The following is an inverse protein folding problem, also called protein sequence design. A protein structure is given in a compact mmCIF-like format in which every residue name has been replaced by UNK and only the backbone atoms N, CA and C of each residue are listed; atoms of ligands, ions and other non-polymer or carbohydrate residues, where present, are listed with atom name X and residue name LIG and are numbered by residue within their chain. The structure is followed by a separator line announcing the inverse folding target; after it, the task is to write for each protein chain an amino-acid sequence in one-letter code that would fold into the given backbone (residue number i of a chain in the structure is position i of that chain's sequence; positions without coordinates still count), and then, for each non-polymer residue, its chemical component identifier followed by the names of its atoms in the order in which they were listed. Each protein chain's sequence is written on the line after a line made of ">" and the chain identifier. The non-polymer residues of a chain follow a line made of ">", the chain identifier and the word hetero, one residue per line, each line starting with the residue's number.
data_IF_326922357453
#
_entry.id   IF_326922357453
#
_cell.length_a   1.000
_cell.length_b   1.000
_cell.length_c   1.000
_cell.angle_alpha   90.00
_cell.angle_beta   90.00
_cell.angle_gamma   90.00
#
_symmetry.space_group_name_H-M   'P 1'
#
loop_
_entity.id
_entity.type
_entity.pdbx_description
1 polymer ?
#
# COMPACT_ATOMS: atom_id res chain seq x y z
N UNK A 1 -5.16 9.15 17.88
CA UNK A 1 -5.03 7.68 18.06
C UNK A 1 -4.20 7.30 18.69
N UNK A 2 -4.59 6.32 19.86
CA UNK A 2 -3.73 5.87 20.51
C UNK A 2 -3.87 4.16 20.66
N UNK A 3 -2.85 3.33 20.05
CA UNK A 3 -2.80 1.76 20.64
C UNK A 3 -2.01 1.82 21.96
N UNK A 4 -2.59 0.59 22.85
CA UNK A 4 -2.44 0.55 23.86
C UNK A 4 -0.56 -0.52 24.03
N UNK A 5 -0.41 -1.29 22.96
CA UNK A 5 1.00 -1.61 23.29
C UNK A 5 1.48 -2.00 21.85
N UNK A 6 2.64 -2.47 22.17
CA UNK A 6 2.87 -3.64 20.31
C UNK A 6 1.98 -4.54 20.39
N UNK A 7 1.29 -5.76 20.87
CA UNK A 7 0.47 -6.36 21.48
C UNK A 7 -0.89 -6.07 20.64
N UNK A 8 -1.60 -4.82 21.12
CA UNK A 8 -2.80 -4.48 20.42
C UNK A 8 -2.45 -4.02 18.82
N UNK A 9 -1.51 -3.67 18.80
CA UNK A 9 -1.20 -3.26 17.46
C UNK A 9 -1.50 -4.72 16.37
N UNK A 10 -0.83 -5.82 16.74
CA UNK A 10 -0.73 -7.40 16.03
C UNK A 10 -1.67 -7.57 16.22
N UNK A 11 -2.72 -7.96 17.17
CA UNK A 11 -4.06 -8.40 17.25
C UNK A 11 -5.07 -7.58 16.69
N UNK A 12 -4.96 -5.59 16.52
CA UNK A 12 -5.86 -5.82 15.74
C UNK A 12 -5.94 -5.16 14.13
N UNK A 13 -4.88 -5.43 13.95
CA UNK A 13 -4.03 -5.87 12.27
C UNK A 13 -4.39 -7.33 12.25
N UNK A 14 -4.43 -8.46 12.90
CA UNK A 14 -5.06 -9.91 12.90
C UNK A 14 -6.69 -9.73 12.46
N UNK A 15 -7.02 -8.93 13.37
CA UNK A 15 -8.86 -8.86 13.37
C UNK A 15 -8.83 -8.36 12.17
N UNK A 16 -8.23 -7.48 11.59
CA UNK A 16 -8.65 -7.20 9.88
C UNK A 16 -8.07 -7.91 9.27
N UNK A 17 -7.42 -9.08 8.88
CA UNK A 17 -7.18 -9.69 8.63
C UNK A 17 -5.38 -9.84 7.72
N UNK A 18 -4.76 -8.77 8.63
CA UNK A 18 -3.11 -8.65 8.20
C UNK A 18 -2.37 -9.00 9.05
N UNK A 19 -1.54 -10.18 8.72
CA UNK A 19 -0.56 -10.76 9.95
C UNK A 19 0.84 -9.47 9.95
N UNK A 20 0.37 -8.49 11.00
CA UNK A 20 1.84 -7.73 11.44
C UNK A 20 2.97 -8.59 12.22
N UNK A 21 3.85 -8.87 11.39
CA UNK A 21 4.84 -9.09 12.68
C UNK A 21 5.77 -8.39 13.44
N UNK A 22 6.31 -9.08 14.12
CA UNK A 22 6.32 -7.92 15.51
C UNK A 22 7.21 -6.57 15.34
N UNK A 23 8.10 -6.58 14.15
CA UNK A 23 9.11 -5.70 13.68
C UNK A 23 7.99 -4.54 12.90
N UNK A 24 6.93 -4.83 12.59
CA UNK A 24 5.87 -3.74 11.95
C UNK A 24 4.93 -3.32 12.80
N UNK A 25 4.76 -4.04 13.66
CA UNK A 25 3.89 -3.72 14.61
C UNK A 25 4.24 -2.73 15.68
N UNK A 26 5.52 -3.08 15.96
CA UNK A 26 6.31 -1.50 16.62
C UNK A 26 6.73 -0.58 15.83
N UNK A 27 7.06 -0.66 14.93
CA UNK A 27 7.28 0.68 13.49
C UNK A 27 5.94 0.69 13.49
N UNK A 28 4.97 0.47 13.48
CA UNK A 28 3.43 1.27 13.43
C UNK A 28 2.87 1.84 14.78
N UNK A 29 3.20 1.20 16.15
CA UNK A 29 3.21 2.12 17.18
C UNK A 29 3.60 3.40 17.44
N UNK A 30 5.34 2.86 17.26
CA UNK A 30 6.01 4.00 17.04
C UNK A 30 5.54 5.38 16.30
N UNK A 31 5.11 4.68 15.19
CA UNK A 31 4.97 6.16 14.19
C UNK A 31 3.45 6.72 15.03
N UNK A 32 2.45 6.15 15.37
CA UNK A 32 1.64 6.24 16.38
C UNK A 32 1.90 7.44 17.69
N UNK A 33 2.56 7.19 18.14
CA UNK A 33 3.54 7.44 19.37
C UNK A 33 4.43 9.06 19.41
N UNK A 34 4.81 8.93 18.14
CA UNK A 34 5.90 10.23 17.88
C UNK A 34 5.13 10.97 17.00
N UNK A 35 4.14 11.08 16.09
CA UNK A 35 3.61 11.38 14.92
C UNK A 35 4.64 11.38 13.66
N UNK A 36 5.04 10.38 13.26
CA UNK A 36 5.74 10.62 12.33
C UNK A 36 5.32 9.67 11.12
N UNK A 37 5.63 9.75 10.54
CA UNK A 37 5.70 9.17 9.16
C UNK A 37 6.43 7.72 8.77
N UNK A 38 5.71 6.82 8.38
CA UNK A 38 6.35 5.45 7.92
C UNK A 38 6.57 5.30 6.75
N UNK A 39 7.80 5.19 6.65
CA UNK A 39 8.19 4.63 5.21
C UNK A 39 8.58 3.18 5.04
N UNK A 40 7.49 2.00 4.08
CA UNK A 40 7.62 0.72 3.91
C UNK A 40 8.27 0.53 2.45
N UNK A 41 9.64 0.14 2.61
CA UNK A 41 10.19 -0.68 1.47
C UNK A 41 9.92 -1.82 1.34
N UNK A 42 10.32 -2.46 0.26
CA UNK A 42 10.37 -3.45 0.07
C UNK A 42 9.58 -4.22 -1.48
N UNK A 43 9.62 -5.33 -1.62
CA UNK A 43 9.16 -6.32 -2.58
C UNK A 43 8.17 -6.06 -2.96
N UNK A 44 7.61 -6.11 -3.96
CA UNK A 44 6.71 -6.24 -4.56
C UNK A 44 5.63 -7.41 -4.28
N UNK A 45 4.52 -6.85 -4.05
CA UNK A 45 3.50 -7.77 -3.43
C UNK A 45 3.07 -8.24 -2.12
N UNK A 46 4.34 -7.46 -1.37
CA UNK A 46 4.38 -8.30 0.23
C UNK A 46 3.74 -7.87 1.11
N UNK A 47 2.64 -6.66 0.61
CA UNK A 47 1.36 -6.32 1.53
C UNK A 47 2.02 -4.77 2.11
N UNK A 48 2.81 -3.60 1.56
CA UNK A 48 2.80 -2.36 1.28
C UNK A 48 2.05 -1.82 2.03
N UNK A 49 1.09 -1.70 1.01
CA UNK A 49 0.05 -1.01 0.90
C UNK A 49 -1.61 -0.86 1.39
N UNK A 50 -1.56 -2.49 1.80
CA UNK A 50 -2.57 -2.96 2.82
C UNK A 50 -2.31 -2.36 4.23
N UNK A 51 -0.97 -2.17 4.30
CA UNK A 51 -1.22 -1.53 5.92
C UNK A 51 -1.72 -0.31 5.85
N UNK A 52 -1.59 0.52 4.90
CA UNK A 52 -2.52 1.82 4.82
C UNK A 52 -4.02 1.16 5.25
N UNK A 53 -4.15 0.41 4.16
CA UNK A 53 -6.01 0.49 4.29
C UNK A 53 -6.18 -0.34 5.55
N UNK A 54 -5.56 -1.28 6.10
CA UNK A 54 -6.27 -1.56 7.47
C UNK A 54 -6.10 -0.56 8.65
N UNK A 55 -4.88 -0.05 8.43
CA UNK A 55 -5.15 1.06 9.44
C UNK A 55 -6.09 2.23 9.55
N UNK A 56 -6.37 2.48 8.44
CA UNK A 56 -8.12 3.23 7.94
C UNK A 56 -9.07 2.44 8.81
N UNK A 57 -9.12 1.23 8.12
CA UNK A 57 -10.48 0.43 8.94
C UNK A 57 -10.18 0.14 10.30
N UNK A 58 -8.95 0.32 10.99
CA UNK A 58 -9.13 -0.08 12.39
C UNK A 58 -9.56 1.32 13.45
N UNK A 59 -8.93 2.37 12.40
CA UNK A 59 -9.63 3.67 13.07
C UNK A 59 -10.59 4.15 12.90
N UNK A 60 -11.34 3.67 11.68
CA UNK A 60 -12.24 4.33 11.50
C UNK A 60 -12.36 5.45 10.66
N UNK A 61 -11.38 5.43 9.78
CA UNK A 61 -11.11 6.87 9.56
C UNK A 61 -11.34 7.01 7.44
N UNK A 62 -10.90 8.10 7.27
CA UNK A 62 -10.83 7.98 5.43
C UNK A 62 -9.48 7.52 5.45
N UNK A 63 -9.58 7.13 4.27
CA UNK A 63 -8.11 6.97 3.81
C UNK A 63 -7.97 7.75 2.21
N UNK A 64 -7.06 8.39 2.19
CA UNK A 64 -6.71 9.66 1.07
C UNK A 64 -5.32 8.47 0.64
N UNK A 65 -5.57 8.48 -0.69
CA UNK A 65 -4.31 8.00 -1.44
C UNK A 65 -3.83 8.96 -2.31
N UNK A 66 -2.36 8.87 -2.22
CA UNK A 66 -1.77 9.57 -3.63
C UNK A 66 -1.03 8.33 -4.29
N UNK A 67 -1.34 7.96 -5.42
CA UNK A 67 -0.51 7.08 -6.25
C UNK A 67 0.73 8.30 -7.47
N UNK A 68 2.05 7.66 -7.11
CA UNK A 68 3.06 8.27 -7.25
C UNK A 68 3.36 7.82 -8.90
N UNK A 69 3.77 7.88 -9.77
CA UNK A 69 3.96 8.01 -11.32
C UNK A 69 4.84 8.80 -11.72
N UNK A 70 5.45 8.69 -13.03
CA UNK A 70 6.42 9.30 -13.97
C UNK A 70 5.45 10.62 -14.21
N UNK A 71 6.24 11.86 -14.02
CA UNK A 71 5.89 13.22 -14.16
C UNK A 71 4.27 13.83 -13.29
N UNK A 72 4.02 13.08 -11.97
CA UNK A 72 3.52 13.62 -11.28
C UNK A 72 3.50 14.84 -11.25
N UNK A 73 3.34 15.92 -11.02
CA UNK A 73 2.87 16.82 -11.01
C UNK A 73 2.12 17.64 -9.42
N UNK A 74 2.85 18.85 -8.56
CA UNK A 74 2.31 19.25 -7.47
C UNK A 74 1.01 19.72 -7.57
N UNK A 75 0.36 19.98 -8.63
CA UNK A 75 -1.18 20.71 -9.16
C UNK A 75 -1.87 19.37 -8.94
N UNK A 76 -1.68 17.92 -9.17
CA UNK A 76 -2.33 16.76 -9.53
C UNK A 76 -2.12 16.38 -8.11
N UNK A 77 -1.14 16.51 -7.19
CA UNK A 77 -1.29 16.10 -5.63
C UNK A 77 -1.93 16.86 -4.71
N UNK A 78 -1.87 17.94 -5.02
CA UNK A 78 -2.29 19.25 -4.06
C UNK A 78 -3.46 19.89 -4.44
N UNK A 79 -3.57 20.39 -5.44
CA UNK A 79 -5.00 21.15 -5.91
C UNK A 79 -5.02 22.06 -6.71
N UNK A 80 -6.10 22.03 -7.46
CA UNK A 80 -6.09 22.61 -9.17
C UNK A 80 -7.37 23.76 -9.00
N UNK A 81 -7.27 24.66 -9.71
CA UNK A 81 -8.38 25.45 -9.81
C UNK A 81 -9.56 25.22 -10.70
N UNK A 82 -10.53 25.31 -10.57
CA UNK A 82 -12.07 25.28 -11.15
C UNK A 82 -12.14 26.41 -12.19
N UNK A 83 -11.06 26.31 -13.10
CA UNK A 83 -10.91 27.69 -14.26
C UNK A 83 -12.76 27.52 -15.19
N UNK A 84 -13.19 26.14 -15.41
CA UNK A 84 -14.25 26.39 -16.31
C UNK A 84 -15.44 26.69 -14.76
N UNK A 85 -15.46 26.47 -13.87
CA UNK A 85 -16.45 26.78 -12.65
C UNK A 85 -16.36 28.12 -12.22
N UNK A 86 -15.18 28.88 -12.61
CA UNK A 86 -14.80 30.47 -12.01
C UNK A 86 -15.17 31.26 -13.42
N UNK A 87 -15.28 31.01 -14.86
CA UNK A 87 -15.51 31.16 -15.65
C UNK A 87 -16.79 31.47 -15.73
N UNK A 88 -17.96 30.18 -15.56
CA UNK A 88 -19.34 30.28 -15.57
C UNK A 88 -19.62 31.41 -14.64
N UNK A 89 -18.95 31.56 -13.06
CA UNK A 89 -19.93 32.46 -12.05
C UNK A 89 -19.43 33.96 -13.15
N UNK A 90 -18.03 34.18 -13.72
CA UNK A 90 -17.97 35.40 -13.76
C UNK A 90 -19.09 35.77 -15.11
N UNK A 91 -19.45 35.05 -15.82
CA UNK A 91 -20.55 35.02 -16.74
C UNK A 91 -21.61 34.90 -16.20
N UNK A 92 -22.09 34.78 -15.14
CA UNK A 92 -23.39 34.76 -14.71
C UNK A 92 -23.73 35.94 -13.81
N UNK A 93 -22.08 36.48 -13.20
CA UNK A 93 -22.57 37.65 -12.39
C UNK A 93 -22.25 38.95 -13.65
N UNK A 94 -21.75 39.04 -14.76
CA UNK A 94 -22.09 39.86 -15.45
C UNK A 94 -23.30 39.53 -16.24
N UNK A 95 -24.51 39.10 -16.33
CA UNK A 95 -25.61 38.65 -16.33
C UNK A 95 -26.30 39.28 -15.22
N UNK A 96 -26.35 39.56 -14.62
CA UNK A 96 -27.18 39.98 -13.48
C UNK A 96 -26.42 41.25 -13.13
N UNK A 97 -25.77 42.17 -14.08
CA UNK A 97 -25.42 43.43 -14.12
C UNK A 97 -24.70 43.39 -12.93
N UNK A 98 -23.73 43.01 -12.02
CA UNK A 98 -22.83 43.30 -10.82
C UNK A 98 -21.71 44.15 -11.91
N UNK A 99 -21.35 45.32 -11.11
CA UNK A 99 -20.37 46.43 -11.69
C UNK A 99 -19.08 45.70 -11.61
N UNK A 100 -18.28 46.13 -12.97
CA UNK A 100 -16.87 45.57 -13.12
C UNK A 100 -15.84 45.68 -12.12
N UNK A 101 -16.06 46.07 -10.83
CA UNK A 101 -15.73 46.38 -9.87
C UNK A 101 -15.71 45.26 -8.71
N UNK A 102 -16.71 44.62 -8.77
CA UNK A 102 -17.31 43.65 -8.17
C UNK A 102 -16.96 42.06 -8.94
N UNK A 103 -17.16 41.95 -10.00
CA UNK A 103 -17.13 40.81 -10.81
C UNK A 103 -15.79 40.24 -10.65
N UNK A 104 -15.40 38.83 -10.10
CA UNK A 104 -14.44 38.20 -10.19
C UNK A 104 -13.58 38.34 -8.51
N UNK A 105 -13.80 39.24 -7.57
CA UNK A 105 -13.53 39.18 -5.89
C UNK A 105 -13.64 38.19 -5.78
N UNK A 106 -14.11 37.04 -5.80
CA UNK A 106 -14.14 35.67 -4.88
C UNK A 106 -14.07 34.57 -6.10
N UNK A 107 -13.17 34.21 -6.42
CA UNK A 107 -13.01 33.38 -8.26
C UNK A 107 -11.94 32.44 -7.36
N UNK A 108 -11.00 33.23 -6.22
CA UNK A 108 -10.40 32.50 -5.36
C UNK A 108 -10.74 32.17 -4.21
N UNK A 109 -11.75 31.75 -4.12
CA UNK A 109 -12.50 31.43 -2.64
C UNK A 109 -12.37 29.94 -3.06
N UNK A 110 -12.08 28.85 -1.31
CA UNK A 110 -12.16 27.35 -1.26
C UNK A 110 -13.44 26.59 -2.56
N UNK A 111 -14.09 27.24 -2.78
CA UNK A 111 -15.15 26.89 -3.72
C UNK A 111 -15.12 27.00 -4.83
N UNK A 112 -13.88 26.93 -5.64
CA UNK A 112 -13.64 26.74 -6.68
C UNK A 112 -12.04 26.07 -6.81
N UNK A 113 -11.71 25.73 -5.88
CA UNK A 113 -10.78 25.01 -4.90
C UNK A 113 -11.30 23.31 -4.95
N UNK A 114 -10.06 22.57 -6.49
CA UNK A 114 -10.54 21.00 -6.26
C UNK A 114 -9.01 20.87 -5.27
N UNK A 115 -9.46 20.33 -4.49
CA UNK A 115 -8.98 19.98 -3.29
C UNK A 115 -8.26 18.08 -3.93
N UNK A 116 -6.85 18.24 -3.65
CA UNK A 116 -6.45 16.74 -4.26
C UNK A 116 -5.90 16.32 -3.14
N UNK A 117 -5.04 14.73 -3.20
CA UNK A 117 -4.91 13.82 -1.95
C UNK A 117 -4.28 14.54 -1.03
N UNK A 118 -3.16 15.44 -1.40
CA UNK A 118 -2.12 16.02 -0.24
C UNK A 118 -3.63 17.09 0.28
N UNK A 119 -3.78 18.21 -0.44
CA UNK A 119 -4.46 19.29 0.65
C UNK A 119 -5.66 18.56 1.26
N UNK A 120 -6.55 17.49 0.85
CA UNK A 120 -7.55 16.88 1.66
C UNK A 120 -7.70 16.33 2.43
N UNK A 121 -6.04 15.56 2.67
CA UNK A 121 -5.35 15.32 4.21
C UNK A 121 -5.11 16.19 5.02
N UNK A 122 -4.60 17.24 4.68
CA UNK A 122 -4.26 18.79 5.54
C UNK A 122 -5.18 19.01 5.98
N UNK A 123 -6.47 19.04 5.19
CA UNK A 123 -7.60 20.19 5.65
C UNK A 123 -8.70 19.50 5.56
N UNK A 124 -8.30 17.70 6.10
CA UNK A 124 -9.48 16.99 6.59
C UNK A 124 -9.92 17.35 7.87
N UNK A 125 -11.23 17.46 7.55
CA UNK A 125 -11.86 18.10 9.25
C UNK A 125 -12.76 17.10 10.12
N UNK A 126 -12.92 15.29 9.49
CA UNK A 126 -13.70 14.43 10.21
C UNK A 126 -12.67 14.05 11.54
N UNK A 127 -13.60 13.68 12.70
CA UNK A 127 -13.56 13.32 13.88
C UNK A 127 -11.90 12.70 14.59
N UNK A 128 -11.42 12.31 13.62
CA UNK A 128 -10.49 11.17 13.37
C UNK A 128 -9.34 11.51 11.89
N UNK A 129 -7.66 11.80 12.79
CA UNK A 129 -6.84 11.95 11.63
C UNK A 129 -6.95 11.11 10.57
N UNK A 130 -7.28 11.49 9.17
CA UNK A 130 -7.35 10.83 7.98
C UNK A 130 -5.68 9.85 7.95
N UNK A 131 -5.94 8.63 7.13
CA UNK A 131 -5.16 8.05 6.73
C UNK A 131 -4.47 8.08 5.30
N UNK A 132 -3.19 8.93 5.31
CA UNK A 132 -2.77 9.47 4.03
C UNK A 132 -1.79 8.35 3.40
N UNK A 133 -1.80 7.78 2.06
CA UNK A 133 -1.16 6.68 1.64
C UNK A 133 -0.39 7.43 0.54
N UNK A 134 0.68 7.76 0.73
CA UNK A 134 1.75 8.09 -0.92
C UNK A 134 2.11 6.42 -1.73
N UNK A 135 1.55 5.90 -2.15
CA UNK A 135 2.19 4.67 -3.12
C UNK A 135 2.83 4.97 -4.42
N UNK A 136 3.86 4.03 -4.09
CA UNK A 136 5.26 4.16 -5.11
C UNK A 136 5.94 5.25 -5.38
N UNK A 137 6.25 5.94 -4.11
CA UNK A 137 6.92 7.08 -4.11
C UNK A 137 8.11 6.95 -5.53
N UNK A 138 8.57 6.66 -5.13
CA UNK A 138 10.19 5.76 -6.03
C UNK A 138 9.79 6.00 -7.23
N UNK A 139 8.43 6.35 -8.01
CA UNK A 139 8.03 6.43 -9.54
C UNK A 139 8.15 7.94 -9.52
N UNK A 140 8.00 8.75 -8.37
CA UNK A 140 7.82 9.83 -9.05
C UNK A 140 9.52 10.79 -8.97
N UNK A 141 9.38 12.25 -9.41
CA UNK A 141 10.57 12.82 -10.01
C UNK A 141 11.25 13.50 -8.55
N UNK A 142 12.39 14.17 -8.55
CA UNK A 142 13.25 14.55 -7.43
C UNK A 142 12.79 16.08 -7.31
N UNK A 143 11.71 16.91 -8.37
CA UNK A 143 10.88 17.65 -7.56
C UNK A 143 9.77 17.55 -7.00
N UNK A 144 9.17 16.53 -6.97
CA UNK A 144 7.52 16.26 -6.10
C UNK A 144 8.56 15.63 -4.92
N UNK A 145 9.33 14.88 -4.65
CA UNK A 145 10.18 14.34 -3.52
C UNK A 145 10.60 15.42 -2.95
N UNK A 146 11.23 16.37 -2.94
CA UNK A 146 11.37 17.44 -2.66
C UNK A 146 10.16 18.32 -1.86
N UNK A 147 9.21 18.37 -2.86
CA UNK A 147 7.68 19.09 -2.41
C UNK A 147 7.43 18.39 -1.23
N UNK A 148 7.25 16.59 -1.11
CA UNK A 148 6.95 15.75 -0.26
C UNK A 148 7.47 16.10 0.57
N UNK A 149 8.60 16.79 1.16
CA UNK A 149 9.41 17.21 2.11
C UNK A 149 9.00 17.52 2.80
N UNK A 150 8.99 18.96 2.65
CA UNK A 150 8.31 20.40 2.57
C UNK A 150 6.79 20.14 3.98
N UNK A 151 5.78 19.15 2.98
CA UNK A 151 4.96 19.14 3.13
C UNK A 151 4.68 18.02 4.47
N UNK A 152 5.36 17.07 4.66
CA UNK A 152 5.81 15.88 5.79
C UNK A 152 6.39 16.49 7.03
N UNK A 153 7.07 17.88 6.68
CA UNK A 153 8.14 18.41 8.28
C UNK A 153 7.23 18.98 8.95
N UNK A 154 5.89 19.84 8.06
CA UNK A 154 5.13 20.74 8.55
C UNK A 154 3.78 20.63 8.95
N UNK A 155 3.28 19.19 8.15
CA UNK A 155 1.96 19.53 7.77
C UNK A 155 1.47 20.39 7.14
N UNK A 156 1.99 21.27 6.35
CA UNK A 156 1.71 23.00 5.79
C UNK A 156 1.61 22.42 4.47
N UNK A 157 0.82 23.12 3.52
CA UNK A 157 0.65 23.97 2.10
C UNK A 157 0.84 25.42 1.87
N UNK A 158 1.49 25.52 1.30
CA UNK A 158 1.49 27.22 1.17
C UNK A 158 0.78 27.15 -0.77
N UNK A 159 -0.26 28.20 -0.35
CA UNK A 159 -1.31 28.65 -1.30
C UNK A 159 -0.80 29.56 -2.00
N UNK A 160 -0.37 30.03 -3.06
CA UNK A 160 -0.05 31.53 -3.50
C UNK A 160 -1.54 32.30 -3.43
N UNK A 161 -2.55 31.85 -3.33
CA UNK A 161 -3.50 32.89 -3.53
C UNK A 161 -4.08 32.65 -2.00
N UNK A 162 -4.54 31.73 -1.12
CA UNK A 162 -5.20 31.80 0.02
C UNK A 162 -4.28 31.63 1.33
N UNK A 163 -2.77 31.77 0.76
CA UNK A 163 -1.45 32.04 1.86
C UNK A 163 -1.45 30.03 2.50
N UNK A 164 -0.65 29.75 3.48
CA UNK A 164 -0.59 28.90 4.20
C UNK A 164 -1.67 28.38 4.75
N UNK A 165 -1.83 26.95 4.92
CA UNK A 165 -2.51 26.30 5.48
C UNK A 165 -2.16 25.07 6.06
N UNK A 166 -2.48 25.00 7.11
CA UNK A 166 -2.28 23.93 8.00
C UNK A 166 -2.31 22.60 8.48
N UNK A 167 -2.33 21.47 8.92
CA UNK A 167 -3.02 20.77 9.30
C UNK A 167 -3.92 20.91 10.44
N UNK A 168 -5.42 20.72 10.58
CA UNK A 168 -6.20 20.53 12.22
C UNK A 168 -6.07 19.19 12.75
N UNK A 169 -5.65 18.27 11.67
CA UNK A 169 -5.24 17.32 12.38
C UNK A 169 -4.27 16.46 11.41
N UNK A 170 -2.57 16.00 12.12
CA UNK A 170 -2.14 15.27 11.30
C UNK A 170 -2.46 14.41 11.53
N UNK A 171 -2.16 13.86 9.57
CA UNK A 171 -2.53 12.42 9.13
C UNK A 171 -1.63 10.99 9.44
N UNK A 172 -1.89 9.87 9.74
CA UNK A 172 -1.10 9.10 9.69
C UNK A 172 -0.52 8.51 8.54
N UNK A 173 1.12 8.85 8.04
CA UNK A 173 1.19 8.87 6.69
C UNK A 173 1.83 7.69 6.42
N UNK A 174 1.53 7.09 5.72
CA UNK A 174 2.24 5.53 5.00
C UNK A 174 2.84 6.09 3.55
N UNK A 175 4.30 6.14 3.92
CA UNK A 175 4.67 6.36 2.14
C UNK A 175 5.27 4.52 1.81
N UNK A 176 5.52 4.34 0.47
CA UNK A 176 5.40 2.56 0.08
C UNK A 176 6.51 2.54 -1.01
N UNK A 177 7.52 2.19 -1.30
CA UNK A 177 8.07 2.06 -2.49
C UNK A 177 8.79 0.42 -2.75
N UNK A 178 8.93 0.36 -4.13
CA UNK A 178 9.40 -1.10 -4.63
C UNK A 178 10.56 -0.77 -4.66
N UNK A 179 11.54 -0.08 -4.23
CA UNK A 179 12.90 0.30 -4.77
C UNK A 179 12.94 0.43 -6.14
N UNK A 180 12.21 0.86 -7.18
CA UNK A 180 12.68 0.68 -8.60
C UNK A 180 13.76 1.87 -9.12
N UNK A 181 13.78 3.01 -8.18
CA UNK A 181 14.97 4.22 -7.39
C UNK A 181 15.28 4.16 -6.51
N UNK A 182 16.42 4.76 -6.47
CA UNK A 182 16.83 5.35 -4.64
C UNK A 182 16.22 6.68 -4.46
N UNK A 183 15.27 6.73 -3.30
CA UNK A 183 14.64 8.27 -2.73
C UNK A 183 15.92 8.74 -2.74
N UNK A 184 15.46 10.14 -1.91
CA UNK A 184 16.36 11.41 -1.10
C UNK A 184 16.52 10.82 -0.12
N UNK A 185 18.05 11.01 0.51
CA UNK A 185 18.18 10.87 1.81
C UNK A 185 17.44 11.68 3.02
N UNK A 186 16.60 12.44 2.48
CA UNK A 186 15.96 13.75 3.53
C UNK A 186 14.54 13.51 3.88
N UNK A 187 14.03 12.64 2.97
CA UNK A 187 12.79 11.94 3.13
C UNK A 187 13.08 10.43 3.94
N UNK A 188 14.00 9.92 3.83
CA UNK A 188 14.56 8.45 4.59
C UNK A 188 14.59 9.17 5.94
N UNK A 189 15.14 10.08 6.57
CA UNK A 189 15.43 10.88 7.57
C UNK A 189 13.92 11.22 8.24
N UNK A 190 12.91 11.61 7.38
CA UNK A 190 11.71 12.28 7.83
C UNK A 190 10.90 11.35 8.37
N UNK A 191 10.93 10.04 8.66
CA UNK A 191 10.11 9.18 8.15
C UNK A 191 11.04 8.09 9.30
N UNK A 192 10.06 6.96 9.85
CA UNK A 192 10.56 5.52 10.16
C UNK A 192 10.84 4.76 9.12
N UNK A 193 11.65 4.38 8.87
CA UNK A 193 12.06 3.29 7.83
C UNK A 193 11.48 1.58 8.24
N UNK A 194 10.92 0.88 7.61
CA UNK A 194 11.02 -0.26 7.71
C UNK A 194 11.08 -1.12 6.43
N UNK A 195 11.68 -2.04 5.99
CA UNK A 195 12.08 -2.80 5.26
C UNK A 195 10.81 -4.14 5.25
N UNK A 196 10.08 -4.58 4.63
CA UNK A 196 9.51 -5.82 4.20
C UNK A 196 9.98 -6.80 3.42
N UNK A 197 10.27 -7.91 3.85
CA UNK A 197 10.90 -8.99 3.16
C UNK A 197 9.31 -9.83 2.62
N UNK A 198 9.52 -10.82 2.08
CA UNK A 198 8.63 -11.92 1.32
C UNK A 198 8.66 -12.56 3.24
N UNK A 199 7.32 -13.00 3.16
CA UNK A 199 6.84 -13.50 5.01
C UNK A 199 7.85 -15.11 5.01
N UNK A 200 8.12 -15.28 6.10
CA UNK A 200 8.20 -16.65 6.37
C UNK A 200 7.16 -17.86 6.02
N UNK A 201 7.59 -18.75 5.65
CA UNK A 201 6.70 -20.05 5.62
C UNK A 201 5.50 -19.66 6.11
N UNK A 202 5.87 -20.05 7.93
CA UNK A 202 4.79 -20.24 8.82
C UNK A 202 3.67 -18.41 8.59
N UNK A 203 4.56 -17.14 8.72
CA UNK A 203 3.72 -16.28 8.53
C UNK A 203 3.03 -16.28 7.12
N UNK A 204 3.08 -16.98 6.06
CA UNK A 204 2.27 -16.56 4.95
C UNK A 204 1.51 -17.55 4.84
N UNK A 205 1.63 -18.80 6.10
CA UNK A 205 0.56 -19.53 6.18
C UNK A 205 -0.25 -19.14 6.94
N UNK A 206 -0.24 -18.16 7.64
CA UNK A 206 -1.00 -17.47 8.46
C UNK A 206 -1.84 -16.65 7.73
N UNK A 207 -1.10 -15.60 6.62
CA UNK A 207 -1.56 -14.78 5.40
C UNK A 207 -2.92 -15.68 4.55
N UNK A 208 -2.44 -16.70 4.30
CA UNK A 208 -3.42 -17.79 3.34
C UNK A 208 -4.79 -17.61 3.97
N UNK A 209 -4.58 -18.65 5.49
CA UNK A 209 -5.67 -19.21 6.44
C UNK A 209 -6.37 -17.86 6.58
N UNK A 210 -5.96 -17.10 7.04
CA UNK A 210 -7.02 -15.85 6.99
C UNK A 210 -7.39 -14.74 5.72
N UNK A 211 -6.85 -15.23 4.60
CA UNK A 211 -7.38 -14.54 3.35
C UNK A 211 -8.48 -15.16 2.75
N UNK A 212 -8.36 -16.56 2.70
CA UNK A 212 -8.84 -17.51 1.85
C UNK A 212 -9.46 -18.56 3.09
N UNK A 213 -11.07 -18.05 3.19
CA UNK A 213 -11.64 -19.00 4.51
C UNK A 213 -11.90 -20.35 3.66
N UNK A 214 -12.06 -21.49 4.43
CA UNK A 214 -12.28 -22.77 4.54
C UNK A 214 -11.27 -23.67 3.50
N UNK A 215 -9.61 -22.69 3.61
CA UNK A 215 -9.09 -23.95 2.20
C UNK A 215 -8.52 -24.65 3.56
N UNK A 216 -8.07 -25.91 3.55
CA UNK A 216 -7.57 -26.54 4.35
C UNK A 216 -5.81 -26.49 4.59
N UNK A 217 -5.79 -26.99 5.82
CA UNK A 217 -4.35 -26.87 6.49
C UNK A 217 -3.21 -27.72 5.53
N UNK A 218 -3.83 -28.62 4.92
CA UNK A 218 -2.82 -29.46 3.95
C UNK A 218 -2.38 -28.47 2.64
N UNK A 219 -3.80 -28.20 2.24
CA UNK A 219 -3.14 -27.26 1.02
C UNK A 219 -2.51 -26.06 1.16
N UNK A 220 -3.42 -25.01 2.16
CA UNK A 220 -2.05 -23.64 2.37
C UNK A 220 -0.48 -24.11 2.73
N UNK A 221 -0.55 -25.34 3.51
CA UNK A 221 1.21 -25.36 3.65
C UNK A 221 2.12 -25.81 2.23
N UNK A 222 1.33 -26.60 1.49
CA UNK A 222 1.50 -26.99 0.30
C UNK A 222 1.82 -25.93 -0.55
N UNK A 223 0.82 -25.37 -0.66
CA UNK A 223 0.79 -23.78 -1.77
C UNK A 223 2.47 -22.44 -1.06
N UNK A 224 2.38 -22.67 -0.07
CA UNK A 224 3.28 -21.68 1.04
C UNK A 224 4.64 -22.48 0.70
N UNK A 225 5.06 -23.88 0.84
CA UNK A 225 5.87 -24.58 0.25
C UNK A 225 6.43 -24.33 -0.93
N UNK A 226 5.78 -24.41 -1.43
CA UNK A 226 5.63 -24.23 -3.29
C UNK A 226 6.18 -22.79 -3.35
N UNK A 227 5.52 -21.56 -2.77
CA UNK A 227 5.93 -20.48 -3.16
C UNK A 227 7.52 -20.04 -2.60
N UNK A 228 8.14 -20.39 -1.48
CA UNK A 228 9.19 -20.52 -0.56
C UNK A 228 9.95 -21.08 -1.52
N UNK A 229 9.78 -22.21 -2.33
CA UNK A 229 10.80 -22.54 -3.56
C UNK A 229 11.15 -22.34 -4.63
N UNK A 230 10.11 -21.20 -4.83
CA UNK A 230 9.88 -20.69 -6.07
C UNK A 230 10.88 -19.22 -5.78
N UNK A 231 10.66 -18.41 -4.44
CA UNK A 231 11.26 -17.31 -4.28
C UNK A 231 12.97 -17.77 -3.92
N UNK A 232 13.29 -19.00 -4.01
CA UNK A 232 15.26 -19.30 -3.81
C UNK A 232 15.66 -19.53 -5.02
N UNK A 233 14.27 -19.62 -6.60
CA UNK A 233 14.91 -19.59 -8.09
C UNK A 233 15.15 -18.20 -8.42
N UNK A 234 16.15 -18.26 -9.69
CA UNK A 234 16.39 -17.13 -10.48
C UNK A 234 15.62 -17.25 -11.47
N UNK A 235 14.51 -16.26 -10.68
CA UNK A 235 13.29 -15.72 -12.31
C UNK A 235 13.30 -14.70 -12.19
N UNK A 236 12.69 -14.25 -13.18
CA UNK A 236 12.49 -12.26 -13.65
C UNK A 236 11.97 -11.72 -12.67
N UNK A 237 10.41 -12.00 -12.12
CA UNK A 237 10.03 -12.01 -11.47
C UNK A 237 9.45 -12.90 -10.36
N UNK A 238 10.34 -12.59 -9.09
CA UNK A 238 9.77 -13.37 -8.00
C UNK A 238 8.34 -13.37 -7.56
N UNK A 239 7.26 -14.38 -7.25
CA UNK A 239 5.72 -14.37 -6.68
C UNK A 239 6.28 -13.60 -5.00
N UNK A 240 4.70 -12.76 -5.23
CA UNK A 240 4.98 -12.14 -3.79
C UNK A 240 3.79 -13.08 -3.36
N UNK A 241 3.21 -12.49 -2.00
CA UNK A 241 2.02 -12.91 -1.56
C UNK A 241 0.43 -12.67 -2.27
N UNK A 242 0.49 -11.70 -2.92
CA UNK A 242 -1.05 -11.32 -3.72
C UNK A 242 -0.82 -12.28 -4.28
N UNK A 243 0.01 -13.21 -5.13
CA UNK A 243 0.25 -14.14 -6.17
C UNK A 243 -0.36 -15.51 -5.29
N UNK A 244 0.41 -15.61 -4.17
CA UNK A 244 -0.10 -16.84 -2.93
C UNK A 244 -1.51 -16.45 -3.27
N UNK A 245 -2.35 -15.98 -2.73
CA UNK A 245 -3.41 -15.46 -2.12
C UNK A 245 -4.29 -15.93 -3.68
N UNK A 246 -4.06 -15.41 -4.76
CA UNK A 246 -4.71 -15.41 -5.66
C UNK A 246 -4.56 -17.29 -6.16
N UNK A 247 -3.42 -17.63 -6.31
CA UNK A 247 -3.30 -18.72 -6.36
C UNK A 247 -3.82 -19.68 -5.68
N UNK A 248 -3.96 -19.55 -4.28
CA UNK A 248 -4.75 -20.26 -3.38
C UNK A 248 -6.12 -20.08 -3.75
N UNK A 249 -7.20 -19.03 -4.12
CA UNK A 249 -8.32 -19.04 -4.54
C UNK A 249 -8.94 -19.76 -5.65
N UNK A 250 -7.81 -19.46 -6.69
CA UNK A 250 -7.92 -20.38 -7.70
C UNK A 250 -7.80 -21.92 -7.47
N UNK A 251 -7.01 -22.49 -6.74
CA UNK A 251 -6.97 -24.16 -6.41
C UNK A 251 -8.67 -23.98 -6.01
N UNK A 252 -8.86 -23.39 -4.70
CA UNK A 252 -9.99 -23.56 -4.24
C UNK A 252 -11.07 -23.20 -5.36
N UNK A 253 -11.18 -23.03 -6.25
CA UNK A 253 -12.42 -22.60 -7.09
C UNK A 253 -12.72 -24.02 -8.01
N UNK A 254 -11.10 -24.10 -8.09
CA UNK A 254 -10.92 -25.93 -9.31
C UNK A 254 -11.44 -27.10 -8.07
N UNK A 255 -11.75 -26.80 -6.71
CA UNK A 255 -12.31 -28.07 -5.61
C UNK A 255 -11.09 -28.78 -5.52
N UNK A 256 -9.71 -28.24 -6.33
CA UNK A 256 -8.45 -29.40 -5.44
C UNK A 256 -8.11 -29.20 -4.19
N UNK A 257 -7.68 -30.30 -3.52
CA UNK A 257 -7.08 -30.64 -2.31
C UNK A 257 -6.08 -30.90 -2.05
N UNK A 258 -5.51 -31.30 -3.06
CA UNK A 258 -3.73 -31.36 -2.82
C UNK A 258 -3.04 -31.00 -4.46
N UNK A 259 -1.98 -30.52 -4.01
CA UNK A 259 -1.20 -30.22 -5.38
C UNK A 259 -0.46 -31.16 -6.06
N UNK A 260 -1.60 -31.14 -7.27
CA UNK A 260 -1.15 -32.28 -8.58
C UNK A 260 -0.59 -31.43 -9.13
N UNK A 261 0.41 -31.83 -10.01
CA UNK A 261 1.22 -31.46 -11.04
C UNK A 261 0.48 -30.71 -12.20
N UNK A 262 -1.08 -31.56 -12.63
CA UNK A 262 -1.63 -31.47 -13.52
C UNK A 262 -2.20 -29.44 -13.48
N UNK A 263 -2.52 -29.87 -11.69
CA UNK A 263 -3.46 -28.74 -11.22
C UNK A 263 -2.23 -27.43 -11.10
N UNK A 264 -0.95 -27.59 -11.34
CA UNK A 264 0.32 -26.68 -11.03
C UNK A 264 0.21 -26.49 -12.06
N UNK A 265 0.53 -27.01 -13.27
CA UNK A 265 0.71 -26.47 -14.91
C UNK A 265 -0.44 -26.27 -15.64
N UNK A 266 -1.63 -26.37 -14.98
CA UNK A 266 -2.57 -25.56 -15.42
C UNK A 266 -3.34 -24.47 -14.55
N UNK A 267 -2.17 -23.66 -13.52
CA UNK A 267 -2.55 -22.30 -12.65
C UNK A 267 -1.26 -22.00 -12.71
N UNK A 268 -0.19 -22.60 -13.30
CA UNK A 268 1.21 -21.58 -13.24
C UNK A 268 1.25 -19.81 -13.73
N UNK A 269 0.64 -19.70 -14.14
CA UNK A 269 0.13 -18.29 -14.81
C UNK A 269 -0.49 -17.41 -13.53
N UNK A 270 -1.04 -18.18 -13.01
CA UNK A 270 -1.77 -16.90 -11.73
C UNK A 270 -0.11 -17.06 -10.75
N UNK A 271 1.18 -17.48 -10.84
CA UNK A 271 2.02 -17.12 -9.82
C UNK A 271 3.07 -16.69 -10.56
N UNK A 272 3.48 -16.88 -11.86
CA UNK A 272 4.67 -16.24 -12.75
C UNK A 272 3.79 -15.57 -14.00
N UNK A 273 4.35 -14.70 -14.28
CA UNK A 273 3.95 -13.49 -15.44
C UNK A 273 5.12 -13.40 -16.66
N UNK A 274 6.14 -14.18 -16.50
CA UNK A 274 6.84 -14.39 -17.63
C UNK A 274 7.15 -15.48 -18.50
N UNK A 275 6.68 -15.45 -19.53
CA UNK A 275 7.11 -17.32 -20.01
C UNK A 275 8.37 -17.53 -20.06
N UNK A 276 9.29 -17.38 -20.28
CA UNK A 276 10.62 -18.14 -19.49
C UNK A 276 10.59 -18.69 -17.87
N UNK A 277 9.85 -17.87 -17.00
CA UNK A 277 10.12 -18.34 -15.74
C UNK A 277 8.80 -19.76 -16.01
N UNK A 278 7.64 -19.80 -16.70
CA UNK A 278 7.05 -21.06 -16.82
C UNK A 278 7.58 -21.65 -17.40
N UNK A 279 9.01 -21.96 -18.35
CA UNK A 279 8.66 -22.63 -19.34
C UNK A 279 10.34 -23.32 -18.34
N UNK A 280 11.09 -22.45 -17.68
CA UNK A 280 12.42 -23.13 -16.48
C UNK A 280 11.61 -24.19 -15.79
N UNK A 281 10.35 -23.80 -15.04
CA UNK A 281 9.41 -24.72 -13.72
C UNK A 281 9.06 -25.81 -14.62
N UNK A 282 8.74 -25.95 -15.77
CA UNK A 282 8.22 -26.93 -16.61
C UNK A 282 9.41 -28.00 -16.85
N UNK A 283 10.54 -27.59 -17.17
CA UNK A 283 11.79 -28.45 -17.80
C UNK A 283 12.54 -28.63 -16.21
N UNK A 284 12.22 -28.00 -14.97
CA UNK A 284 13.17 -28.45 -13.87
C UNK A 284 12.23 -29.54 -13.32
N UNK A 285 11.14 -29.93 -13.92
CA UNK A 285 9.86 -31.03 -13.67
C UNK A 285 9.07 -31.04 -12.05
N UNK A 286 7.43 -30.60 -12.52
CA UNK A 286 6.95 -30.05 -11.38
C UNK A 286 6.95 -31.17 -10.33
N UNK A 287 6.92 -32.42 -10.69
CA UNK A 287 6.56 -33.55 -9.73
C UNK A 287 7.87 -33.83 -8.50
N UNK A 288 9.07 -33.29 -8.58
CA UNK A 288 9.71 -32.94 -7.47
C UNK A 288 9.76 -31.93 -7.31
N UNK A 289 9.50 -30.61 -7.57
CA UNK A 289 9.10 -29.60 -7.13
C UNK A 289 7.73 -29.79 -5.84
N UNK A 290 6.97 -30.07 -6.18
CA UNK A 290 6.19 -30.64 -5.38
C UNK A 290 6.44 -31.07 -4.33
N UNK A 291 7.46 -32.21 -4.76
CA UNK A 291 7.46 -33.18 -3.51
C UNK A 291 8.17 -32.96 -2.41
N UNK A 292 8.87 -31.59 -3.03
CA UNK A 292 10.29 -30.58 -2.03
C UNK A 292 9.15 -30.19 -1.45
N UNK A 293 8.22 -29.27 -1.72
CA UNK A 293 6.86 -28.88 -1.14
C UNK A 293 6.42 -29.45 0.23
N UNK A 294 6.18 -30.45 -0.09
CA UNK A 294 5.86 -31.45 0.94
C UNK A 294 6.42 -31.54 1.98
N UNK A 295 7.70 -31.83 1.60
CA UNK A 295 8.67 -32.38 2.67
C UNK A 295 8.92 -30.85 3.59
N UNK A 296 9.24 -29.93 2.82
CA UNK A 296 9.68 -28.42 3.35
C UNK A 296 8.26 -28.33 4.79
N UNK A 297 7.37 -28.71 4.34
CA UNK A 297 5.71 -28.37 5.01
C UNK A 297 6.41 -29.67 6.48
N UNK A 298 6.69 -30.81 6.05
CA UNK A 298 6.96 -31.98 7.24
C UNK A 298 8.02 -31.31 8.13
N UNK A 299 8.76 -30.74 7.74
CA UNK A 299 10.01 -30.53 8.79
C UNK A 299 9.60 -29.27 9.86
N UNK A 300 8.96 -28.44 9.26
CA UNK A 300 8.54 -27.16 9.83
C UNK A 300 7.64 -27.58 10.88
N UNK A 301 6.59 -28.63 10.53
CA UNK A 301 5.55 -29.32 11.35
C UNK A 301 5.85 -30.06 12.29
N UNK A 302 7.47 -31.01 12.60
CA UNK A 302 8.11 -31.60 13.04
C UNK A 302 8.69 -30.43 14.13
N UNK A 303 9.14 -29.35 13.69
CA UNK A 303 10.17 -28.57 14.55
C UNK A 303 9.15 -27.99 15.58
N UNK A 304 7.25 -27.92 15.80
CA UNK A 304 6.76 -27.56 16.14
C UNK A 304 5.96 -28.61 17.67
N UNK A 305 6.27 -29.10 17.22
CA UNK A 305 5.80 -30.58 17.96
C UNK A 305 6.73 -31.23 18.74
#
# INVERSE_FOLDING_TARGET
>A
MTFESIEDVEKKFGGEGYIADRTLATTIYLAVALGKPIFLEGEPGVGKTEVAKVMASILGTELIRLQCYEGLDANTALYEWNYPRQMLELRLEEARGLDKEEIGQNIFGPEFLLERPLLKAIQYEGDKPPVLLIDEVDRSDEEFEAFLLEVLSDFQITIPEIGTVGASQVPFVVLTSNRTRELHDALKRRCLYLWIDYPTFEKEMDIVESRVPKIEAELSGQICGFMQLMRTRDFYKKPGVAETIDWALALMSMQTKDLEASAVDATLGCILKYKEDIEKVQEDGLAQIIEKAHMLRQRVTKQQG
#
